data_IF_598250431239
#
_entry.id   IF_598250431239
#
_cell.length_a   1.000
_cell.length_b   1.000
_cell.length_c   1.000
_cell.angle_alpha   90.00
_cell.angle_beta   90.00
_cell.angle_gamma   90.00
#
_symmetry.space_group_name_H-M   'P 1'
#
loop_
_entity.id
_entity.type
_entity.pdbx_description
1 polymer ?
#
# COMPACT_ATOMS: atom_id res chain seq x y z
N UNK A 1 -39.49 -1.10 -20.95
CA UNK A 1 -38.23 -1.60 -21.84
C UNK A 1 -36.89 -0.46 -21.31
N UNK A 2 -37.31 1.03 -21.72
CA UNK A 2 -36.27 1.92 -21.72
C UNK A 2 -35.43 2.05 -20.33
N UNK A 3 -36.24 1.59 -19.38
CA UNK A 3 -35.95 1.74 -17.54
C UNK A 3 -35.39 0.60 -16.81
N UNK A 4 -36.13 -0.83 -18.32
CA UNK A 4 -35.13 -1.56 -17.61
C UNK A 4 -33.35 -1.49 -18.23
N UNK A 5 -33.40 -0.90 -19.47
CA UNK A 5 -31.82 -1.12 -20.14
C UNK A 5 -31.05 0.29 -18.86
N UNK A 6 -31.60 1.08 -18.30
CA UNK A 6 -31.33 2.08 -17.82
C UNK A 6 -30.83 1.18 -16.78
N UNK A 7 -31.41 0.41 -15.59
CA UNK A 7 -31.29 -0.39 -14.23
C UNK A 7 -30.09 -1.44 -14.74
N UNK A 8 -30.72 -1.89 -15.96
CA UNK A 8 -29.33 -2.96 -16.23
C UNK A 8 -27.85 -2.36 -16.80
N UNK A 9 -27.77 -1.46 -16.89
CA UNK A 9 -26.75 -0.28 -17.24
C UNK A 9 -26.29 0.09 -15.99
N UNK A 10 -26.73 0.42 -14.88
CA UNK A 10 -26.57 0.56 -13.35
C UNK A 10 -25.91 -0.50 -13.13
N UNK A 11 -26.95 -2.00 -13.09
CA UNK A 11 -26.11 -2.52 -12.56
C UNK A 11 -24.91 -2.98 -12.80
N UNK A 12 -24.95 -3.00 -13.97
CA UNK A 12 -23.35 -3.62 -14.55
C UNK A 12 -22.52 -2.49 -14.63
N UNK A 13 -22.79 -1.17 -13.59
CA UNK A 13 -22.06 -0.08 -13.32
C UNK A 13 -21.10 -0.38 -11.88
N UNK A 14 -22.00 -0.54 -11.00
CA UNK A 14 -21.65 -0.70 -10.19
C UNK A 14 -21.38 -1.99 -8.92
N UNK A 15 -22.27 -3.21 -9.62
CA UNK A 15 -21.62 -4.65 -8.90
C UNK A 15 -20.55 -5.04 -8.35
N UNK A 16 -19.60 -4.41 -8.99
CA UNK A 16 -18.18 -4.92 -8.53
C UNK A 16 -17.73 -4.05 -7.50
N UNK A 17 -18.37 -3.11 -6.98
CA UNK A 17 -17.99 -2.07 -6.07
C UNK A 17 -18.62 -2.83 -4.64
N UNK A 18 -20.16 -3.13 -4.93
CA UNK A 18 -20.44 -3.77 -4.09
C UNK A 18 -19.81 -4.97 -4.00
N UNK A 19 -19.73 -6.33 -4.98
CA UNK A 19 -19.19 -7.17 -4.29
C UNK A 19 -18.11 -6.63 -3.54
N UNK A 20 -16.64 -5.91 -3.92
CA UNK A 20 -15.96 -5.45 -3.08
C UNK A 20 -16.15 -5.41 -1.97
N UNK A 21 -17.04 -4.10 -1.16
CA UNK A 21 -17.69 -3.55 0.31
C UNK A 21 -18.20 -5.09 0.32
N UNK A 22 -18.79 -6.18 -0.22
CA UNK A 22 -19.23 -7.33 0.44
C UNK A 22 -17.99 -8.16 0.71
N UNK A 23 -17.74 -8.53 -0.01
CA UNK A 23 -16.47 -9.38 0.59
C UNK A 23 -15.30 -8.91 1.73
N UNK A 24 -15.15 -7.61 1.87
CA UNK A 24 -14.50 -6.93 2.64
C UNK A 24 -15.66 -6.98 4.06
N UNK A 25 -16.59 -6.83 4.02
CA UNK A 25 -17.57 -7.04 5.16
C UNK A 25 -17.41 -8.36 5.75
N UNK A 26 -17.55 -9.65 4.85
CA UNK A 26 -17.91 -10.94 5.12
C UNK A 26 -16.19 -11.52 5.82
N UNK A 27 -15.08 -10.61 5.21
CA UNK A 27 -13.76 -11.02 5.98
C UNK A 27 -13.37 -10.37 7.28
N UNK A 28 -13.84 -8.72 7.01
CA UNK A 28 -13.47 -7.97 8.32
C UNK A 28 -14.21 -7.84 9.39
N UNK A 29 -15.52 -7.98 8.86
CA UNK A 29 -16.64 -7.71 9.82
C UNK A 29 -16.62 -8.42 11.33
N UNK A 30 -15.88 -9.05 11.39
CA UNK A 30 -15.55 -9.77 12.74
C UNK A 30 -15.03 -9.15 13.44
N UNK A 31 -13.71 -8.63 12.93
CA UNK A 31 -13.22 -7.60 13.87
C UNK A 31 -13.64 -6.39 14.38
N UNK A 32 -14.74 -6.09 14.03
CA UNK A 32 -15.36 -4.88 15.20
C UNK A 32 -15.67 -5.57 16.49
N UNK A 33 -16.17 -7.10 17.11
CA UNK A 33 -15.92 -7.71 18.46
C UNK A 33 -14.68 -7.55 18.79
N UNK A 34 -13.77 -6.86 18.58
CA UNK A 34 -12.70 -7.14 19.11
C UNK A 34 -12.26 -5.90 19.76
N UNK A 35 -11.57 -6.12 20.82
CA UNK A 35 -10.76 -4.95 22.03
C UNK A 35 -9.68 -4.38 21.17
N UNK A 36 -9.36 -3.36 21.45
CA UNK A 36 -7.79 -2.86 21.54
C UNK A 36 -6.51 -4.20 21.99
N UNK A 37 -5.40 -3.75 20.82
CA UNK A 37 -4.10 -5.12 21.52
C UNK A 37 -3.83 -4.37 22.31
N UNK A 38 -2.85 -4.99 23.65
CA UNK A 38 -2.22 -4.61 24.95
C UNK A 38 -0.46 -4.00 24.16
N UNK A 39 -0.49 -4.38 22.59
CA UNK A 39 0.90 -4.00 21.89
C UNK A 39 0.90 -2.24 21.68
N UNK A 40 0.71 -1.65 20.20
CA UNK A 40 0.83 -0.82 19.94
C UNK A 40 -0.74 0.20 20.45
N UNK A 41 -1.59 -0.64 20.72
CA UNK A 41 -3.04 0.08 20.31
C UNK A 41 -2.89 0.78 21.93
N UNK A 42 -2.55 -0.07 22.64
CA UNK A 42 -2.82 0.40 24.62
C UNK A 42 -1.79 1.91 24.45
N UNK A 43 -0.76 1.79 24.37
CA UNK A 43 0.09 2.70 24.07
C UNK A 43 -0.24 3.96 23.38
N UNK A 44 -0.50 3.76 22.47
CA UNK A 44 -0.76 5.00 21.14
C UNK A 44 -2.20 5.37 20.79
N UNK A 45 -2.68 4.43 21.45
CA UNK A 45 -4.54 5.01 21.44
C UNK A 45 -5.22 4.83 22.30
N UNK A 46 -5.22 3.61 23.66
CA UNK A 46 -6.14 3.77 24.24
C UNK A 46 -5.44 4.82 26.01
N UNK A 47 -4.10 4.85 26.10
CA UNK A 47 -3.41 5.26 27.24
C UNK A 47 -3.33 6.89 26.87
N UNK A 48 -2.88 7.30 25.22
CA UNK A 48 -2.49 8.28 25.20
C UNK A 48 -3.52 10.01 25.10
N UNK A 49 -3.42 10.79 26.28
CA UNK A 49 -3.75 11.78 26.58
C UNK A 49 -4.46 12.78 25.49
N UNK A 50 -3.69 12.91 23.76
CA UNK A 50 -4.04 13.56 23.09
C UNK A 50 -5.35 12.91 22.19
N UNK A 51 -6.03 11.55 22.30
CA UNK A 51 -7.00 10.84 21.79
C UNK A 51 -8.14 11.31 22.85
N UNK A 52 -7.88 11.38 24.33
CA UNK A 52 -9.39 11.42 24.97
C UNK A 52 -9.90 12.39 24.78
N UNK A 53 -9.76 13.37 24.50
CA UNK A 53 -10.82 14.42 23.96
C UNK A 53 -10.29 15.01 22.48
N UNK A 54 -10.88 15.89 21.81
CA UNK A 54 -11.40 17.23 21.26
C UNK A 54 -11.00 18.31 21.40
N UNK A 55 -9.49 18.71 21.79
CA UNK A 55 -9.18 19.96 22.28
C UNK A 55 -8.04 20.60 21.19
N UNK A 56 -7.94 22.43 21.15
CA UNK A 56 -6.98 22.70 20.55
C UNK A 56 -5.88 21.89 20.85
N UNK A 57 -5.05 22.30 21.95
CA UNK A 57 -4.25 21.81 22.32
C UNK A 57 -3.79 20.42 22.09
N UNK A 58 -4.62 19.42 22.04
CA UNK A 58 -4.36 18.25 21.57
C UNK A 58 -4.44 18.26 20.02
N UNK A 59 -5.39 18.96 19.09
CA UNK A 59 -5.27 19.45 17.78
C UNK A 59 -3.20 19.92 17.58
N UNK A 60 -2.69 20.89 18.60
CA UNK A 60 -1.70 21.03 18.24
C UNK A 60 -0.43 20.01 18.38
N UNK A 61 -0.71 19.49 19.55
CA UNK A 61 0.38 18.27 20.01
C UNK A 61 0.08 17.24 18.75
N UNK A 62 -0.75 16.80 18.29
CA UNK A 62 -0.60 15.69 17.02
C UNK A 62 -0.18 16.63 16.09
N UNK A 63 -0.32 18.09 15.47
CA UNK A 63 0.77 18.46 14.62
C UNK A 63 1.80 19.38 15.02
N UNK A 64 2.53 18.41 16.34
CA UNK A 64 4.05 18.91 16.93
C UNK A 64 4.90 18.03 16.59
N UNK A 65 6.20 18.33 15.99
CA UNK A 65 6.83 16.80 15.68
C UNK A 65 7.10 16.45 17.70
N UNK A 66 7.53 15.48 17.56
CA UNK A 66 7.50 14.54 19.64
C UNK A 66 6.66 14.84 20.25
N UNK A 67 5.34 15.24 19.90
CA UNK A 67 4.20 16.01 20.32
C UNK A 67 3.17 15.15 20.97
N UNK A 68 3.72 13.59 20.82
CA UNK A 68 3.26 12.63 20.97
C UNK A 68 3.93 11.49 21.93
N UNK A 69 4.16 11.43 22.87
CA UNK A 69 4.77 10.28 23.93
C UNK A 69 4.96 9.33 23.43
N UNK A 70 6.32 8.67 23.64
CA UNK A 70 6.88 7.37 22.67
C UNK A 70 6.82 7.15 21.26
N UNK A 71 6.09 7.82 20.61
CA UNK A 71 6.07 7.80 19.07
C UNK A 71 7.24 8.02 18.59
N UNK A 72 7.84 7.64 17.78
CA UNK A 72 9.11 8.01 16.93
C UNK A 72 8.80 8.45 15.66
N UNK A 73 7.53 8.15 15.03
CA UNK A 73 7.10 8.83 13.63
C UNK A 73 5.81 9.70 14.10
N UNK A 74 6.86 10.74 13.09
CA UNK A 74 5.22 12.49 13.22
C UNK A 74 4.79 11.66 11.77
N UNK A 75 3.58 11.14 12.57
CA UNK A 75 2.63 10.92 11.48
C UNK A 75 1.11 11.38 11.98
N UNK A 76 0.99 12.79 11.95
CA UNK A 76 -0.43 13.19 12.44
C UNK A 76 -1.30 13.30 11.53
N UNK A 77 -1.77 12.47 10.51
CA UNK A 77 -2.54 12.06 10.08
C UNK A 77 -3.29 11.36 10.34
N UNK A 78 -2.67 10.20 10.75
CA UNK A 78 -2.93 9.25 11.18
C UNK A 78 -3.56 9.12 12.73
N UNK A 79 -2.79 9.80 13.74
CA UNK A 79 -3.80 10.33 15.10
C UNK A 79 -4.99 10.89 15.08
N UNK A 80 -4.57 12.15 13.68
CA UNK A 80 -5.63 12.86 13.67
C UNK A 80 -7.11 12.04 13.42
N UNK A 81 -7.57 10.84 12.57
CA UNK A 81 -7.94 10.18 12.56
C UNK A 81 -8.97 9.21 13.40
N UNK A 82 -8.02 9.99 14.74
CA UNK A 82 -8.97 9.20 15.54
C UNK A 82 -9.58 10.31 16.21
N UNK A 83 -9.24 11.46 16.28
CA UNK A 83 -10.18 12.50 17.02
C UNK A 83 -11.79 12.37 16.71
N UNK A 84 -11.74 12.02 15.58
CA UNK A 84 -13.34 11.97 14.90
C UNK A 84 -14.57 10.69 15.91
N UNK A 85 -13.37 9.29 15.73
CA UNK A 85 -13.77 8.27 16.85
C UNK A 85 -14.43 8.56 18.17
N UNK A 86 -13.54 9.66 19.06
CA UNK A 86 -13.30 10.02 20.25
C UNK A 86 -14.44 11.27 20.61
N UNK A 87 -15.07 11.68 19.64
CA UNK A 87 -16.07 12.68 19.76
C UNK A 87 -17.08 12.47 19.03
N UNK A 88 -17.27 11.36 18.63
CA UNK A 88 -18.78 10.39 18.16
C UNK A 88 -18.92 9.61 18.96
N UNK A 89 -17.94 8.65 19.25
CA UNK A 89 -18.53 7.57 20.07
C UNK A 89 -17.59 7.46 21.42
N UNK A 90 -16.64 8.11 21.81
CA UNK A 90 -15.45 7.35 22.76
C UNK A 90 -14.51 6.98 22.23
N UNK A 91 -13.46 6.67 22.89
CA UNK A 91 -12.33 6.05 22.44
C UNK A 91 -12.89 4.65 22.26
N UNK A 92 -13.68 4.06 21.19
CA UNK A 92 -14.70 2.59 21.45
C UNK A 92 -13.73 1.78 20.07
N UNK A 93 -13.13 0.62 20.92
CA UNK A 93 -12.79 0.05 19.62
C UNK A 93 -13.32 -0.79 18.31
N UNK A 94 -15.18 -1.05 18.74
CA UNK A 94 -16.16 -0.64 17.07
C UNK A 94 -15.72 0.05 16.52
N UNK A 95 -15.99 1.45 16.88
CA UNK A 95 -15.94 2.56 15.86
C UNK A 95 -14.66 2.74 15.01
N UNK A 96 -13.38 1.88 15.67
CA UNK A 96 -11.77 2.29 15.64
C UNK A 96 -11.38 1.19 14.65
N UNK A 97 -12.15 -0.24 14.64
CA UNK A 97 -12.49 -1.09 13.29
C UNK A 97 -13.46 -0.99 12.83
N UNK A 98 -14.24 -0.49 12.95
CA UNK A 98 -15.28 -0.30 11.80
C UNK A 98 -14.83 0.76 10.53
N UNK A 99 -13.92 1.87 11.05
CA UNK A 99 -13.24 3.30 10.22
C UNK A 99 -12.15 1.86 9.35
N UNK A 100 -11.13 1.31 10.14
CA UNK A 100 -10.38 0.89 9.31
C UNK A 100 -11.11 -0.53 8.10
N UNK A 101 -12.22 -1.02 8.33
CA UNK A 101 -13.15 -1.69 7.23
C UNK A 101 -13.35 -0.75 6.17
N UNK A 102 -13.97 0.41 6.92
CA UNK A 102 -14.61 1.52 5.73
C UNK A 102 -13.19 1.80 4.58
N UNK A 103 -11.94 1.99 5.18
CA UNK A 103 -10.93 2.52 4.83
C UNK A 103 -9.98 1.32 3.80
N UNK A 104 -10.19 -0.01 4.31
CA UNK A 104 -10.33 -1.45 3.74
C UNK A 104 -10.67 -1.19 2.26
N UNK A 105 -12.24 -1.43 2.51
CA UNK A 105 -12.82 -1.31 1.11
C UNK A 105 -13.19 0.27 0.09
N UNK A 106 -13.05 1.01 0.45
CA UNK A 106 -12.53 2.37 0.09
C UNK A 106 -11.01 1.88 -0.85
N UNK A 107 -9.92 1.50 -0.48
CA UNK A 107 -8.44 1.21 -1.15
C UNK A 107 -8.57 0.27 -2.10
N UNK A 108 -9.71 -0.90 -1.33
CA UNK A 108 -10.36 -1.92 -3.18
C UNK A 108 -10.89 -1.67 -3.99
N UNK A 109 -11.86 -0.45 -3.72
CA UNK A 109 -12.72 0.09 -4.81
C UNK A 109 -11.60 1.05 -5.88
N UNK A 110 -10.50 2.19 -5.16
CA UNK A 110 -9.45 2.61 -5.48
C UNK A 110 -8.60 1.73 -6.59
N UNK A 111 -8.27 0.46 -5.76
CA UNK A 111 -7.73 -0.29 -6.57
C UNK A 111 -8.29 -0.77 -7.87
N UNK A 112 -9.38 -1.24 -8.00
CA UNK A 112 -9.95 -1.71 -8.93
C UNK A 112 -9.89 -0.58 -10.10
N UNK A 113 -10.32 0.44 -9.74
CA UNK A 113 -10.17 1.81 -10.45
C UNK A 113 -9.20 2.23 -11.20
N UNK A 114 -7.86 2.12 -10.70
CA UNK A 114 -6.02 1.91 -11.04
C UNK A 114 -6.17 1.09 -12.05
N UNK A 115 -6.00 -0.58 -11.44
CA UNK A 115 -6.10 -1.58 -12.32
C UNK A 115 -6.88 -1.71 -13.64
N UNK A 116 -8.24 -0.69 -13.29
CA UNK A 116 -9.17 -0.68 -14.89
C UNK A 116 -8.62 0.12 -15.78
N UNK A 117 -8.15 1.79 -14.84
CA UNK A 117 -7.34 2.61 -15.68
C UNK A 117 -6.08 1.78 -16.42
N UNK A 118 -5.10 1.41 -15.48
CA UNK A 118 -4.17 1.10 -16.27
C UNK A 118 -4.38 0.02 -17.62
N UNK A 119 -4.84 -1.03 -17.33
CA UNK A 119 -5.28 -2.46 -18.01
C UNK A 119 -6.52 -2.14 -19.15
N UNK A 120 -7.28 -1.33 -18.68
CA UNK A 120 -8.26 -1.37 -19.32
C UNK A 120 -9.43 -3.02 -19.48
N UNK A 121 -9.03 -3.64 -18.72
CA UNK A 121 -9.76 -4.90 -18.90
C UNK A 121 -10.56 -4.70 -17.62
N UNK A 122 -11.79 -5.05 -17.32
CA UNK A 122 -12.19 -4.82 -15.89
C UNK A 122 -12.46 -5.65 -15.53
N UNK A 123 -12.69 -7.14 -15.65
CA UNK A 123 -12.26 -8.23 -15.17
C UNK A 123 -10.78 -8.35 -14.29
N UNK A 124 -10.07 -8.56 -15.18
CA UNK A 124 -8.67 -8.25 -14.55
C UNK A 124 -8.20 -7.07 -13.46
N UNK A 125 -9.40 -6.17 -13.58
CA UNK A 125 -9.02 -4.80 -12.60
C UNK A 125 -9.89 -5.76 -11.31
N UNK A 126 -11.06 -6.16 -11.87
CA UNK A 126 -11.95 -6.82 -10.25
C UNK A 126 -10.86 -7.90 -10.01
N UNK A 127 -10.43 -9.03 -10.41
CA UNK A 127 -9.45 -10.06 -10.10
C UNK A 127 -8.16 -9.32 -8.64
N UNK A 128 -7.79 -8.51 -9.88
CA UNK A 128 -6.96 -7.33 -8.88
C UNK A 128 -7.31 -7.39 -7.52
N UNK A 129 -7.98 -6.49 -8.01
CA UNK A 129 -8.99 -5.34 -6.86
C UNK A 129 -9.33 -6.72 -5.46
N UNK A 130 -9.87 -7.91 -5.93
CA UNK A 130 -10.78 -9.04 -4.89
C UNK A 130 -8.99 -9.67 -4.44
N UNK A 131 -8.19 -10.06 -5.50
CA UNK A 131 -6.97 -10.28 -4.56
C UNK A 131 -6.11 -9.61 -3.45
N UNK A 132 -6.52 -8.07 -3.73
CA UNK A 132 -5.78 -7.54 -3.09
C UNK A 132 -6.58 -7.37 -1.68
N UNK A 133 -7.85 -7.17 -2.02
CA UNK A 133 -8.69 -7.54 -0.32
C UNK A 133 -8.55 -8.28 0.25
N UNK A 134 -8.33 -9.94 -0.41
CA UNK A 134 -8.56 -11.24 0.35
C UNK A 134 -7.44 -11.52 0.78
N UNK A 135 -6.24 -10.89 0.28
CA UNK A 135 -4.59 -11.58 0.59
C UNK A 135 -4.50 -11.31 2.11
N UNK A 136 -4.56 -12.73 2.58
CA UNK A 136 -3.46 -12.82 3.81
C UNK A 136 -2.86 -11.72 4.67
N UNK A 137 -1.85 -10.99 4.13
CA UNK A 137 -1.03 -10.31 3.95
C UNK A 137 -2.07 -8.71 4.74
N UNK A 138 -3.02 -8.45 3.86
CA UNK A 138 -4.06 -7.56 4.72
C UNK A 138 -4.77 -7.56 6.00
N UNK A 139 -4.46 -8.85 6.61
CA UNK A 139 -5.29 -9.19 7.72
C UNK A 139 -4.28 -7.52 9.04
N UNK A 140 -3.33 -8.33 9.64
CA UNK A 140 -2.64 -6.57 9.55
C UNK A 140 -2.86 -5.52 9.87
N UNK A 141 -2.90 -5.31 8.81
CA UNK A 141 -3.24 -3.84 8.34
C UNK A 141 -4.71 -3.31 8.62
N UNK A 142 -5.40 -4.45 8.56
CA UNK A 142 -7.11 -3.93 8.50
C UNK A 142 -7.48 -4.68 10.16
N UNK A 143 -7.33 -5.62 10.57
CA UNK A 143 -7.32 -6.01 12.42
C UNK A 143 -7.06 -5.45 13.60
N UNK A 144 -5.84 -4.83 12.65
CA UNK A 144 -5.13 -3.95 14.26
C UNK A 144 -5.16 -2.36 14.08
N UNK A 145 -5.97 -2.13 15.09
CA UNK A 145 -6.63 -0.80 14.88
C UNK A 145 -5.51 0.44 14.77
N UNK A 146 -4.09 0.10 15.56
CA UNK A 146 -3.54 1.04 15.01
C UNK A 146 -2.85 1.27 13.56
N UNK A 147 -2.65 0.14 13.12
CA UNK A 147 -2.17 -0.12 11.57
C UNK A 147 -3.52 0.76 10.55
N UNK A 148 -4.22 1.65 11.16
CA UNK A 148 -5.00 2.59 10.73
C UNK A 148 -4.17 3.20 9.51
N UNK A 149 -2.83 4.09 9.90
CA UNK A 149 -2.06 4.30 9.41
C UNK A 149 -1.51 3.58 8.25
N UNK A 150 -1.28 2.15 7.50
CA UNK A 150 -1.10 1.84 6.90
C UNK A 150 -2.65 2.07 5.62
N UNK A 151 -3.26 1.84 6.12
CA UNK A 151 -4.59 1.64 5.02
C UNK A 151 -4.73 3.24 4.67
N UNK A 152 -4.48 4.72 5.51
CA UNK A 152 -4.96 5.69 5.00
C UNK A 152 -3.93 6.11 4.27
N UNK A 153 -2.49 5.29 4.55
CA UNK A 153 -1.18 5.60 3.48
C UNK A 153 -1.89 5.13 1.99
N UNK A 154 -2.34 3.64 2.49
CA UNK A 154 -2.66 3.52 0.86
C UNK A 154 -3.92 3.82 0.30
N UNK A 155 -4.86 4.72 0.70
CA UNK A 155 -5.88 5.59 0.35
C UNK A 155 -5.50 6.91 -0.31
N UNK A 156 -4.43 7.25 0.36
CA UNK A 156 -3.64 8.93 -0.42
C UNK A 156 -2.87 8.26 -1.49
N UNK A 157 -1.95 7.35 -0.91
CA UNK A 157 -1.11 6.34 -2.20
C UNK A 157 -2.44 6.44 -3.27
N UNK A 158 -2.86 5.15 -3.71
CA UNK A 158 -4.32 5.15 -4.36
C UNK A 158 -5.16 6.49 -5.13
N UNK A 159 -5.54 7.33 -4.45
CA UNK A 159 -5.97 8.53 -4.76
C UNK A 159 -4.83 9.54 -5.86
N UNK A 160 -3.70 9.61 -4.88
CA UNK A 160 -2.38 10.04 -6.03
C UNK A 160 -2.58 9.84 -7.30
N UNK A 161 -1.76 8.58 -7.02
CA UNK A 161 -1.67 7.53 -8.57
C UNK A 161 -3.10 7.73 -9.50
N UNK A 162 -4.44 7.92 -9.27
CA UNK A 162 -5.49 8.10 -9.77
C UNK A 162 -5.45 9.66 -10.56
N UNK A 163 -4.98 10.69 -9.52
CA UNK A 163 -5.29 11.77 -10.17
C UNK A 163 -4.11 12.09 -10.29
N UNK A 164 -2.94 12.05 -10.31
CA UNK A 164 -1.85 12.01 -11.20
C UNK A 164 -2.10 11.32 -12.51
N UNK A 165 -2.81 10.20 -12.79
CA UNK A 165 -3.27 9.67 -14.34
C UNK A 165 -4.04 10.63 -14.93
N UNK A 166 -5.10 11.22 -14.69
CA UNK A 166 -5.59 12.07 -14.78
C UNK A 166 -5.18 13.81 -15.15
N UNK A 167 -4.03 14.26 -14.45
CA UNK A 167 -3.40 15.29 -14.26
C UNK A 167 -2.20 14.79 -15.51
N UNK A 168 -1.98 13.41 -15.88
CA UNK A 168 -1.31 12.98 -16.98
C UNK A 168 -1.95 13.25 -18.44
N UNK A 169 -3.37 12.85 -18.54
CA UNK A 169 -3.81 13.35 -19.45
C UNK A 169 -4.45 14.38 -19.91
N UNK A 170 -4.80 15.37 -19.12
CA UNK A 170 -5.29 16.54 -19.04
C UNK A 170 -4.62 17.86 -18.94
N UNK A 171 -3.26 17.52 -18.28
CA UNK A 171 -2.08 18.82 -18.12
C UNK A 171 -3.01 19.75 -17.25
N UNK A 172 -3.69 19.54 -16.36
CA UNK A 172 -4.56 20.89 -15.79
C UNK A 172 -3.83 20.79 -14.34
N UNK A 173 -3.27 22.11 -13.89
CA UNK A 173 -2.27 22.15 -12.84
C UNK A 173 -3.36 21.99 -11.50
N UNK A 174 -4.32 22.67 -11.48
CA UNK A 174 -5.19 21.96 -10.45
C UNK A 174 -4.81 20.43 -9.83
N UNK A 175 -5.26 19.72 -10.79
CA UNK A 175 -4.70 18.25 -10.47
C UNK A 175 -3.74 17.46 -9.98
N UNK A 176 -2.47 18.53 -10.94
CA UNK A 176 -0.96 18.52 -10.07
C UNK A 176 -0.93 18.67 -8.45
N UNK A 177 -1.47 19.73 -8.40
CA UNK A 177 -1.62 20.38 -6.76
C UNK A 177 -2.31 19.46 -5.89
N UNK A 178 -3.28 18.86 -6.25
CA UNK A 178 -4.14 17.77 -5.75
C UNK A 178 -3.87 16.44 -5.25
N UNK A 179 -2.75 16.27 -6.87
CA UNK A 179 -1.99 14.95 -6.41
C UNK A 179 -0.97 15.12 -5.31
N UNK A 180 -0.34 16.29 -5.54
CA UNK A 180 1.00 16.95 -4.33
C UNK A 180 0.06 17.07 -2.36
N UNK A 181 -1.28 17.57 -2.67
CA UNK A 181 -1.76 17.34 -1.52
C UNK A 181 -2.13 15.82 -1.06
N UNK A 182 -2.76 14.88 -2.06
CA UNK A 182 -2.65 13.49 -1.24
C UNK A 182 -1.16 12.87 -1.20
N UNK A 183 -0.34 12.91 -2.03
CA UNK A 183 1.18 12.41 -1.68
C UNK A 183 1.71 13.08 -0.28
N UNK A 184 1.13 14.44 0.09
CA UNK A 184 1.60 14.83 1.37
C UNK A 184 1.04 14.36 2.33
N UNK A 185 -0.59 14.48 2.00
CA UNK A 185 -1.47 13.69 3.53
C UNK A 185 -1.23 12.14 3.67
N UNK A 186 -0.89 11.24 2.68
CA UNK A 186 -0.29 10.02 2.42
C UNK A 186 1.06 9.80 3.35
N UNK A 187 1.74 10.11 3.28
CA UNK A 187 3.15 10.43 3.78
C UNK A 187 3.11 11.19 5.55
N UNK A 188 2.33 11.72 5.31
CA UNK A 188 2.06 12.31 7.30
C UNK A 188 1.26 11.34 7.71
N UNK A 189 0.69 10.19 7.00
CA UNK A 189 -0.17 9.48 7.48
C UNK A 189 0.68 8.21 8.04
N UNK A 190 1.78 7.76 6.69
CA UNK A 190 2.89 6.46 7.11
C UNK A 190 3.96 7.18 6.26
N UNK A 191 5.56 6.84 6.40
CA UNK A 191 6.38 7.73 5.17
C UNK A 191 6.54 6.24 4.92
N UNK A 192 5.80 5.10 4.61
CA UNK A 192 6.02 4.35 3.30
C UNK A 192 5.74 4.43 2.08
N UNK A 193 5.67 5.45 1.47
CA UNK A 193 5.00 6.43 0.48
C UNK A 193 6.09 7.13 -0.58
N UNK A 194 7.53 6.51 0.04
CA UNK A 194 8.80 7.45 -0.82
C UNK A 194 8.81 6.37 -1.58
N UNK A 195 8.80 5.65 -2.55
CA UNK A 195 8.41 4.66 -3.65
C UNK A 195 7.60 5.29 -4.80
N UNK A 196 6.56 6.30 -4.31
CA UNK A 196 5.66 6.43 -5.38
C UNK A 196 6.35 7.63 -6.42
N UNK A 197 7.24 8.45 -6.26
CA UNK A 197 8.10 9.80 -7.14
C UNK A 197 8.58 8.57 -8.26
N UNK A 198 9.00 6.88 -7.76
CA UNK A 198 9.73 6.22 -8.52
C UNK A 198 8.17 5.30 -9.42
N UNK A 199 7.32 4.84 -9.01
CA UNK A 199 6.15 4.53 -9.79
C UNK A 199 5.56 5.58 -10.45
N UNK A 200 5.61 6.71 -10.46
CA UNK A 200 5.49 7.89 -11.21
C UNK A 200 6.41 7.77 -12.32
N UNK A 201 7.61 7.84 -12.57
CA UNK A 201 8.46 7.49 -13.37
C UNK A 201 8.56 6.12 -14.53
N UNK A 202 8.21 5.22 -13.48
CA UNK A 202 7.05 3.84 -14.70
C UNK A 202 6.14 3.87 -15.49
N UNK A 203 5.16 5.09 -14.51
CA UNK A 203 3.66 4.82 -15.80
C UNK A 203 3.85 4.96 -17.12
N UNK A 204 4.57 5.87 -18.23
CA UNK A 204 4.33 5.88 -19.40
C UNK A 204 4.49 4.67 -19.98
N UNK A 205 5.44 3.73 -19.30
CA UNK A 205 5.69 2.46 -19.57
C UNK A 205 4.64 1.47 -19.75
N UNK A 206 3.89 1.65 -18.41
CA UNK A 206 2.69 1.05 -17.70
C UNK A 206 1.78 0.84 -19.21
N UNK A 207 1.15 2.84 -19.27
CA UNK A 207 0.79 2.78 -20.37
C UNK A 207 0.90 2.92 -21.83
N UNK A 208 2.28 2.25 -22.28
CA UNK A 208 2.65 1.93 -23.60
C UNK A 208 2.96 3.14 -24.15
N UNK A 209 3.10 4.61 -23.46
CA UNK A 209 3.45 5.87 -24.31
C UNK A 209 4.71 6.18 -23.83
N UNK A 210 5.59 7.21 -24.90
CA UNK A 210 7.10 7.53 -24.52
C UNK A 210 6.95 8.75 -23.37
N UNK A 211 8.00 8.52 -22.17
CA UNK A 211 7.82 9.64 -21.41
C UNK A 211 8.35 11.10 -21.51
N UNK A 212 7.82 11.84 -20.81
CA UNK A 212 8.02 13.37 -21.55
C UNK A 212 8.85 13.85 -20.79
N UNK A 213 10.00 14.92 -20.58
CA UNK A 213 10.64 16.08 -19.68
C UNK A 213 10.12 15.83 -18.64
N UNK A 214 8.40 16.41 -18.12
CA UNK A 214 7.92 16.14 -17.03
C UNK A 214 7.75 15.28 -16.20
N UNK A 215 8.20 13.84 -16.80
CA UNK A 215 8.36 12.72 -16.29
C UNK A 215 9.55 12.30 -15.25
N UNK A 216 10.34 13.21 -15.05
CA UNK A 216 11.78 13.03 -14.53
C UNK A 216 11.49 13.80 -13.79
N UNK A 217 11.31 15.23 -13.62
CA UNK A 217 11.01 16.55 -13.00
C UNK A 217 10.32 16.24 -11.71
N UNK A 218 9.11 16.04 -12.33
CA UNK A 218 7.97 16.21 -11.16
C UNK A 218 7.88 14.74 -9.65
N UNK A 219 8.51 14.03 -10.13
CA UNK A 219 9.01 13.33 -8.56
C UNK A 219 9.56 13.92 -8.15
N UNK A 220 10.83 14.81 -8.51
CA UNK A 220 11.65 15.13 -7.50
C UNK A 220 10.67 16.75 -6.61
N UNK A 221 9.95 17.11 -7.38
CA UNK A 221 8.11 17.87 -6.31
C UNK A 221 7.96 17.26 -5.22
N UNK A 222 7.35 15.80 -5.77
CA UNK A 222 7.06 14.62 -5.08
C UNK A 222 8.01 14.18 -3.79
N UNK A 223 9.08 14.17 -3.57
CA UNK A 223 10.43 13.89 -2.63
C UNK A 223 10.38 15.32 -2.03
N UNK A 224 9.78 16.30 -1.77
CA UNK A 224 10.09 17.61 -0.85
C UNK A 224 9.15 17.08 0.01
N UNK A 225 8.15 16.93 0.51
CA UNK A 225 6.89 16.27 1.66
C UNK A 225 7.58 15.38 2.21
N UNK A 226 8.56 14.10 1.13
CA UNK A 226 9.28 13.53 2.45
C UNK A 226 10.36 13.61 2.46
N UNK A 227 11.30 14.50 2.35
CA UNK A 227 12.47 15.39 2.67
C UNK A 227 12.21 16.19 3.73
N UNK A 228 10.85 16.80 3.86
CA UNK A 228 10.52 17.57 5.00
C UNK A 228 10.04 16.58 5.88
N UNK A 229 9.31 15.41 5.57
CA UNK A 229 9.14 14.50 7.04
C UNK A 229 10.20 14.17 7.53
N UNK A 230 11.27 13.61 7.03
CA UNK A 230 12.41 12.99 7.42
C UNK A 230 13.31 13.73 8.48
N UNK A 231 13.53 15.12 7.62
CA UNK A 231 14.00 16.38 8.96
C UNK A 231 13.11 16.17 10.10
N UNK A 232 11.94 16.63 9.83
CA UNK A 232 10.77 16.37 11.33
C UNK A 232 11.12 15.48 12.05
N UNK A 233 11.44 14.57 11.81
CA UNK A 233 11.56 12.83 11.99
C UNK A 233 12.53 12.90 13.00
N UNK A 234 13.84 13.83 12.29
CA UNK A 234 15.36 13.32 12.67
C UNK A 234 15.62 14.79 13.94
N UNK A 235 14.32 15.35 13.91
CA UNK A 235 14.45 16.55 14.60
C UNK A 235 13.62 16.05 16.39
N UNK A 236 12.51 15.33 15.95
CA UNK A 236 12.06 14.84 17.04
C UNK A 236 12.65 13.37 17.61
N UNK A 237 13.59 13.06 17.26
CA UNK A 237 14.57 12.06 17.81
C UNK A 237 15.83 12.26 18.32
N UNK A 238 15.96 13.26 18.12
CA UNK A 238 17.29 13.99 18.62
C UNK A 238 17.93 13.11 19.41
N UNK A 239 19.13 12.10 19.83
CA UNK A 239 19.06 11.63 20.79
C UNK A 239 19.51 10.34 20.28
N UNK A 240 18.87 9.88 19.46
CA UNK A 240 19.30 8.69 19.10
C UNK A 240 20.50 7.74 17.84
N UNK A 241 21.25 7.36 17.95
CA UNK A 241 22.64 7.44 17.35
C UNK A 241 22.23 6.54 16.03
N UNK A 242 22.41 6.95 15.28
CA UNK A 242 22.35 5.99 13.78
C UNK A 242 22.82 4.53 14.07
N UNK A 243 22.39 3.71 14.07
CA UNK A 243 22.98 2.04 14.71
C UNK A 243 23.27 1.92 13.17
N UNK A 244 24.94 2.15 12.82
CA UNK A 244 25.59 1.67 11.71
C UNK A 244 25.15 0.32 11.29
N UNK A 245 26.16 -0.23 12.42
CA UNK A 245 26.51 -1.97 12.59
C UNK A 245 25.19 -2.73 12.65
N UNK A 246 24.00 -2.17 13.00
CA UNK A 246 22.55 -2.47 12.77
C UNK A 246 22.07 -3.00 11.34
N UNK A 247 22.37 -1.39 10.53
CA UNK A 247 22.20 -1.48 9.58
C UNK A 247 22.97 -2.63 8.35
N UNK A 248 24.30 -2.66 8.68
CA UNK A 248 25.13 -3.15 7.50
C UNK A 248 24.46 -4.88 7.78
N UNK A 249 24.29 -5.24 9.72
CA UNK A 249 24.12 -6.63 9.33
C UNK A 249 22.75 -6.80 9.41
N UNK A 250 22.11 -6.13 8.82
CA UNK A 250 20.14 -6.56 8.07
C UNK A 250 20.78 -6.52 6.85
N UNK A 251 21.99 -5.61 6.07
CA UNK A 251 22.20 -6.34 4.55
C UNK A 251 22.04 -7.68 4.09
N UNK A 252 23.07 -8.24 5.51
CA UNK A 252 23.64 -9.69 5.39
C UNK A 252 22.43 -10.45 5.39
N UNK A 253 21.18 -10.28 5.88
CA UNK A 253 19.40 -10.80 6.14
C UNK A 253 19.04 -10.38 4.86
N UNK A 254 19.00 -9.67 4.02
CA UNK A 254 18.41 -9.81 3.12
C UNK A 254 17.98 -10.55 1.78
N UNK A 255 18.61 -12.15 2.13
CA UNK A 255 18.01 -13.30 1.25
C UNK A 255 16.97 -13.69 1.82
N UNK A 256 16.94 -13.83 3.84
CA UNK A 256 16.36 -14.49 4.55
C UNK A 256 14.73 -13.37 4.39
N UNK A 257 14.80 -11.91 4.36
CA UNK A 257 13.65 -11.16 4.45
C UNK A 257 13.14 -11.25 2.85
N UNK A 258 13.72 -11.65 2.11
CA UNK A 258 13.06 -11.55 0.37
C UNK A 258 12.41 -13.07 0.42
N UNK A 259 12.83 -14.23 1.40
CA UNK A 259 12.51 -15.51 0.97
C UNK A 259 10.99 -15.45 1.72
N UNK A 260 11.26 -14.75 3.13
CA UNK A 260 10.07 -14.36 3.94
C UNK A 260 8.79 -13.86 3.23
N UNK A 261 9.20 -12.67 2.68
CA UNK A 261 8.07 -11.98 1.62
C UNK A 261 7.61 -12.59 0.58
N UNK A 262 8.52 -13.73 -0.53
CA UNK A 262 8.28 -14.84 -1.24
C UNK A 262 7.33 -15.70 -0.70
N UNK A 263 7.59 -15.73 0.34
CA UNK A 263 6.71 -17.03 0.99
C UNK A 263 5.56 -16.17 1.34
N UNK A 264 5.00 -15.32 2.07
CA UNK A 264 4.30 -14.49 2.45
C UNK A 264 3.14 -14.38 1.32
N UNK A 265 3.45 -14.11 0.22
CA UNK A 265 3.30 -13.38 -0.63
C UNK A 265 2.52 -14.70 -1.82
N UNK A 266 3.35 -15.56 -1.98
CA UNK A 266 3.05 -16.49 -2.97
C UNK A 266 2.19 -17.81 -2.31
N UNK A 267 3.00 -18.19 -1.39
CA UNK A 267 2.33 -19.59 -0.79
C UNK A 267 1.78 -19.35 0.66
N UNK A 268 1.40 -17.85 1.15
CA UNK A 268 0.66 -17.95 2.33
C UNK A 268 1.42 -18.37 3.62
N UNK A 269 2.83 -18.65 3.42
CA UNK A 269 3.33 -19.88 4.63
C UNK A 269 3.79 -18.78 5.71
N UNK A 270 3.16 -18.83 6.94
CA UNK A 270 3.74 -18.00 8.33
C UNK A 270 3.38 -16.76 8.73
N UNK A 271 1.51 -16.26 7.85
CA UNK A 271 1.21 -15.23 7.96
C UNK A 271 1.62 -14.63 9.79
N UNK A 272 2.42 -13.76 9.39
CA UNK A 272 2.62 -13.77 11.39
C UNK A 272 2.88 -12.60 11.47
N UNK A 273 1.75 -11.92 12.16
CA UNK A 273 1.94 -10.19 12.86
C UNK A 273 3.22 -10.08 13.48
N UNK A 274 3.60 -10.83 14.26
CA UNK A 274 4.28 -10.27 15.39
C UNK A 274 5.65 -9.76 14.23
N UNK A 275 6.87 -8.92 14.87
CA UNK A 275 7.63 -9.19 14.61
C UNK A 275 8.78 -9.80 14.45
N UNK A 276 9.77 -10.32 13.10
CA UNK A 276 10.75 -11.94 13.52
C UNK A 276 11.48 -10.53 14.69
N UNK A 277 11.78 -11.12 15.86
CA UNK A 277 12.73 -10.17 16.74
C UNK A 277 14.23 -10.88 16.23
N UNK A 278 14.90 -9.82 16.29
CA UNK A 278 16.61 -10.03 16.42
C UNK A 278 16.99 -11.25 17.38
N UNK A 279 16.34 -12.23 17.89
CA UNK A 279 17.06 -12.78 18.78
C UNK A 279 17.67 -14.39 18.25
N UNK A 280 18.56 -13.49 17.64
CA UNK A 280 20.07 -13.71 16.51
C UNK A 280 20.49 -15.20 16.72
N UNK A 281 20.46 -16.22 16.03
CA UNK A 281 21.16 -17.44 15.85
C UNK A 281 21.82 -17.11 14.70
N UNK A 282 23.19 -16.18 14.17
CA UNK A 282 23.45 -16.15 12.58
C UNK A 282 24.04 -17.48 12.15
N UNK A 283 24.15 -18.60 12.48
CA UNK A 283 23.77 -20.05 11.89
C UNK A 283 22.71 -20.17 11.04
N UNK A 284 22.06 -19.65 10.92
CA UNK A 284 20.62 -20.13 10.45
C UNK A 284 20.25 -18.98 8.98
N UNK A 285 21.49 -18.19 8.52
CA UNK A 285 20.60 -18.15 7.01
C UNK A 285 20.66 -19.35 6.59
N UNK A 286 19.07 -19.98 6.05
CA UNK A 286 18.85 -21.03 5.50
C UNK A 286 19.78 -21.44 4.41
N UNK A 287 20.23 -22.12 3.51
CA UNK A 287 21.14 -22.84 2.28
C UNK A 287 19.86 -22.22 1.31
N UNK A 288 18.76 -22.52 1.33
CA UNK A 288 17.51 -22.10 0.70
C UNK A 288 17.16 -20.87 0.95
N UNK A 289 17.10 -19.72 1.34
CA UNK A 289 17.03 -17.98 1.41
C UNK A 289 18.47 -17.56 0.29
N UNK A 290 18.78 -18.60 0.08
CA UNK A 290 20.42 -17.73 -0.50
C UNK A 290 19.87 -17.86 -2.30
N UNK A 291 18.81 -18.57 -2.43
CA UNK A 291 18.15 -19.25 -3.24
C UNK A 291 17.28 -17.72 -4.06
N UNK A 292 16.51 -17.24 -2.94
CA UNK A 292 15.22 -16.16 -3.11
C UNK A 292 15.57 -15.22 -4.10
N UNK A 293 17.11 -14.68 -3.64
CA UNK A 293 17.59 -13.85 -5.28
C UNK A 293 17.35 -14.11 -6.48
N UNK A 294 17.77 -15.64 -6.75
CA UNK A 294 18.03 -15.79 -8.02
C UNK A 294 16.23 -16.78 -8.53
N UNK A 295 15.80 -16.71 -8.22
CA UNK A 295 14.09 -16.93 -7.96
C UNK A 295 13.92 -15.86 -8.28
N UNK A 296 13.86 -14.78 -7.45
CA UNK A 296 13.23 -13.12 -8.13
C UNK A 296 13.79 -12.37 -9.36
N UNK A 297 14.87 -13.28 -9.64
CA UNK A 297 15.69 -12.58 -10.58
C UNK A 297 15.18 -13.19 -12.04
N UNK A 298 14.95 -14.88 -12.08
CA UNK A 298 14.10 -15.37 -12.81
C UNK A 298 12.69 -15.21 -13.26
N UNK A 299 12.28 -14.77 -11.87
CA UNK A 299 10.85 -13.95 -11.85
C UNK A 299 10.64 -12.96 -12.83
N UNK A 300 11.21 -11.93 -12.24
CA UNK A 300 11.38 -11.01 -13.08
C UNK A 300 11.77 -10.78 -14.69
N UNK A 301 12.67 -11.92 -14.84
CA UNK A 301 13.51 -11.77 -15.79
C UNK A 301 12.22 -13.10 -16.84
N UNK A 302 11.44 -13.64 -16.75
CA UNK A 302 10.39 -14.10 -17.12
C UNK A 302 9.15 -13.39 -17.50
N UNK A 303 8.52 -12.27 -16.65
CA UNK A 303 7.79 -11.45 -16.61
C UNK A 303 8.43 -10.14 -17.77
N UNK A 304 9.84 -9.91 -17.74
CA UNK A 304 9.93 -9.05 -18.75
C UNK A 304 9.97 -9.81 -20.35
N UNK A 305 10.25 -10.92 -20.70
CA UNK A 305 10.14 -11.59 -21.65
C UNK A 305 8.87 -11.69 -21.79
N UNK A 306 7.99 -12.17 -21.18
CA UNK A 306 6.55 -12.52 -21.64
C UNK A 306 5.33 -11.35 -21.47
N UNK A 307 6.03 -9.88 -20.28
CA UNK A 307 5.07 -9.32 -20.26
C UNK A 307 5.17 -8.15 -19.52
N UNK A 308 5.51 -7.34 -20.51
CA UNK A 308 6.53 -6.01 -19.85
C UNK A 308 5.65 -5.32 -18.89
N UNK A 309 4.12 -5.22 -18.75
CA UNK A 309 3.50 -4.25 -17.80
C UNK A 309 3.17 -5.55 -16.71
N UNK A 310 3.63 -6.90 -16.56
CA UNK A 310 3.72 -7.72 -15.67
C UNK A 310 5.12 -7.16 -14.91
N UNK A 311 6.14 -6.95 -15.42
CA UNK A 311 7.56 -6.82 -15.14
C UNK A 311 7.31 -5.61 -14.34
N UNK A 312 6.99 -4.41 -15.25
CA UNK A 312 7.26 -3.25 -14.40
C UNK A 312 6.01 -3.32 -12.91
N UNK A 313 4.93 -3.63 -12.96
CA UNK A 313 4.46 -4.26 -11.29
C UNK A 313 4.99 -4.91 -11.12
N UNK A 314 5.91 -5.71 -10.91
CA UNK A 314 6.62 -6.57 -10.33
C UNK A 314 7.80 -5.47 -9.45
N UNK A 315 8.57 -4.51 -10.42
CA UNK A 315 9.18 -3.54 -10.04
C UNK A 315 8.69 -2.92 -8.82
N UNK A 316 7.22 -2.50 -8.86
CA UNK A 316 6.82 -1.79 -8.24
C UNK A 316 6.57 -2.01 -7.08
N UNK A 317 5.96 -3.61 -6.94
CA UNK A 317 5.93 -4.26 -5.76
C UNK A 317 7.29 -4.60 -4.74
N UNK A 318 8.71 -4.60 -5.65
CA UNK A 318 9.86 -4.42 -4.64
C UNK A 318 10.31 -3.09 -4.59
N UNK A 319 9.88 -2.27 -4.87
CA UNK A 319 10.17 -0.94 -4.27
C UNK A 319 9.06 -0.59 -3.78
N UNK A 320 8.03 -0.77 -3.23
CA UNK A 320 7.35 -0.88 -2.26
C UNK A 320 7.24 -1.84 -1.20
N UNK A 321 8.34 -2.73 -1.30
CA UNK A 321 8.70 -3.17 -0.01
C UNK A 321 10.19 -2.84 0.37
N UNK A 322 10.73 -1.86 -0.37
CA UNK A 322 12.15 -1.76 0.05
C UNK A 322 11.79 -1.13 1.81
N UNK A 323 10.79 0.14 1.95
CA UNK A 323 10.18 0.63 3.09
C UNK A 323 10.19 -0.34 3.95
N UNK A 324 9.54 -1.25 3.69
CA UNK A 324 9.04 -2.28 4.71
C UNK A 324 9.99 -3.01 5.23
N UNK A 325 11.40 -3.28 4.50
CA UNK A 325 12.59 -4.16 4.83
C UNK A 325 12.75 -3.10 5.42
N UNK A 326 13.02 -1.43 5.04
CA UNK A 326 14.01 -0.79 5.72
C UNK A 326 13.54 0.49 5.94
N UNK A 327 12.71 0.48 6.95
CA UNK A 327 12.37 1.89 7.93
C UNK A 327 13.78 2.58 7.83
N UNK A 328 13.81 3.20 6.71
CA UNK A 328 14.85 4.51 6.41
C UNK A 328 14.66 5.40 7.87
N UNK A 329 16.38 5.18 8.35
CA UNK A 329 16.57 6.13 9.70
C UNK A 329 16.08 6.52 10.74
N UNK A 330 16.86 6.33 11.75
CA UNK A 330 16.53 6.23 12.89
C UNK A 330 15.41 5.94 13.95
N UNK A 331 15.30 4.60 13.95
CA UNK A 331 14.51 4.09 15.27
C UNK A 331 15.17 2.91 15.29
N UNK A 332 16.01 2.55 16.38
CA UNK A 332 16.63 1.34 16.70
C UNK A 332 15.73 0.01 16.96
N UNK A 333 14.71 -0.18 16.02
CA UNK A 333 13.80 -1.31 15.73
C UNK A 333 14.21 -2.53 15.72
N UNK A 334 14.17 -3.29 16.45
CA UNK A 334 14.74 -4.49 16.64
C UNK A 334 14.18 -5.63 15.56
N UNK A 335 13.66 -5.32 14.37
CA UNK A 335 12.57 -6.42 13.78
C UNK A 335 13.16 -6.19 12.00
N UNK A 336 13.05 -7.30 11.55
CA UNK A 336 13.32 -7.44 9.95
C UNK A 336 12.13 -6.86 8.95
N UNK A 337 10.98 -7.80 9.07
CA UNK A 337 9.45 -7.31 8.73
C UNK A 337 8.49 -7.64 9.21
N UNK A 338 7.28 -7.38 9.10
CA UNK A 338 5.83 -7.56 9.68
C UNK A 338 4.77 -7.56 8.27
N UNK A 339 3.57 -8.16 8.49
CA UNK A 339 2.74 -8.67 7.44
C UNK A 339 1.92 -6.82 7.02
N UNK A 340 1.78 -6.16 8.06
CA UNK A 340 1.21 -5.00 7.60
C UNK A 340 1.85 -4.18 6.67
N UNK A 341 3.16 -4.13 6.87
CA UNK A 341 4.07 -3.57 6.21
C UNK A 341 4.33 -3.36 4.15
N UNK A 342 3.31 -4.86 4.13
CA UNK A 342 3.01 -5.31 2.51
C UNK A 342 2.21 -4.90 1.63
N UNK A 343 1.12 -4.00 2.83
CA UNK A 343 -0.09 -3.25 2.40
C UNK A 343 0.03 -2.87 1.18
N UNK A 344 0.56 -2.07 1.10
CA UNK A 344 0.62 -0.80 -0.45
C UNK A 344 1.46 -1.76 -1.40
N UNK A 345 2.55 -2.66 -1.09
CA UNK A 345 3.47 -3.53 -1.56
C UNK A 345 2.54 -4.54 -2.92
N UNK A 346 1.58 -4.82 -2.26
CA UNK A 346 0.46 -5.69 -2.69
C UNK A 346 -0.32 -5.03 -4.04
N UNK A 347 -0.58 -3.82 -4.11
CA UNK A 347 -0.51 -2.87 -5.31
C UNK A 347 0.20 -3.48 -6.32
N UNK A 348 1.73 -3.61 -6.16
CA UNK A 348 2.30 -4.29 -7.55
C UNK A 348 2.25 -5.51 -7.58
N UNK A 349 1.99 -6.34 -6.63
CA UNK A 349 1.83 -7.89 -7.04
C UNK A 349 0.52 -8.06 -7.63
N UNK A 350 -0.52 -7.69 -7.34
CA UNK A 350 -2.01 -8.02 -8.09
C UNK A 350 -1.98 -7.02 -9.27
N UNK A 351 -1.18 -5.83 -9.21
CA UNK A 351 -1.14 -5.62 -10.73
C UNK A 351 -0.38 -6.11 -11.35
N UNK A 352 0.93 -7.29 -11.46
CA UNK A 352 1.15 -8.01 -11.75
C UNK A 352 0.29 -9.15 -12.55
N UNK A 353 -0.36 -9.30 -11.35
CA UNK A 353 -1.67 -10.80 -11.94
C UNK A 353 -2.64 -9.68 -12.88
N UNK A 354 -3.20 -9.16 -12.74
CA UNK A 354 -3.79 -8.14 -13.68
C UNK A 354 -3.14 -8.02 -14.68
N UNK A 355 -2.54 -7.77 -15.23
CA UNK A 355 -1.68 -7.58 -16.58
C UNK A 355 -1.52 -9.01 -17.09
N UNK A 356 -1.29 -9.85 -16.16
CA UNK A 356 -1.06 -11.48 -17.02
C UNK A 356 -2.44 -11.59 -17.20
N UNK A 357 -3.46 -11.54 -16.48
CA UNK A 357 -5.11 -12.05 -16.42
C UNK A 357 -5.43 -11.10 -17.75
N UNK A 358 -5.37 -10.30 -17.70
CA UNK A 358 -5.46 -9.35 -19.10
C UNK A 358 -4.96 -9.94 -20.44
N UNK A 359 -3.58 -10.37 -20.53
CA UNK A 359 -3.00 -10.97 -21.44
C UNK A 359 -3.55 -12.14 -22.09
N UNK A 360 -3.82 -13.40 -21.46
CA UNK A 360 -4.37 -14.09 -21.50
C UNK A 360 -5.85 -13.95 -21.85
N UNK A 361 -6.78 -13.13 -21.45
CA UNK A 361 -8.21 -12.71 -21.94
C UNK A 361 -8.38 -12.20 -23.38
N UNK A 362 -7.23 -11.31 -23.54
CA UNK A 362 -7.32 -11.37 -25.21
C UNK A 362 -6.77 -11.92 -26.23
N UNK A 363 -5.61 -12.74 -25.33
CA UNK A 363 -5.63 -13.86 -26.41
C UNK A 363 -6.50 -14.98 -26.69
N UNK A 364 -7.13 -15.07 -25.91
CA UNK A 364 -8.33 -16.22 -25.89
C UNK A 364 -9.31 -15.86 -27.03
N UNK A 365 -9.76 -14.13 -27.20
CA UNK A 365 -10.55 -13.95 -27.66
C UNK A 365 -10.02 -13.67 -29.49
N UNK A 366 -8.87 -13.67 -29.03
CA UNK A 366 -8.00 -13.68 -30.90
C UNK A 366 -8.41 -14.85 -32.00
N UNK A 367 -8.76 -16.29 -31.27
CA UNK A 367 -8.56 -17.36 -32.45
C UNK A 367 -9.95 -17.00 -33.31
N UNK A 368 -10.69 -15.89 -33.69
CA UNK A 368 -11.54 -16.50 -34.62
C UNK A 368 -11.82 -15.32 -35.64
N UNK A 369 -10.62 -14.27 -35.80
CA UNK A 369 -10.11 -13.42 -36.93
C UNK A 369 -9.16 -14.09 -38.11
N UNK A 370 -9.07 -15.34 -37.86
CA UNK A 370 -7.67 -15.67 -38.22
C UNK A 370 -8.14 -16.66 -39.27
N UNK A 371 -9.54 -16.74 -39.77
CA UNK A 371 -10.18 -17.56 -40.31
C UNK A 371 -11.10 -17.56 -41.47
N UNK A 372 -11.13 -15.83 -41.62
CA UNK A 372 -11.77 -15.18 -42.75
C UNK A 372 -11.08 -14.45 -43.79
N UNK A 373 -9.94 -15.01 -43.34
CA UNK A 373 -9.11 -14.53 -44.64
C UNK A 373 -8.05 -15.85 -45.44
N UNK A 374 -8.71 -17.12 -45.37
CA UNK A 374 -8.14 -18.09 -46.54
C UNK A 374 -9.66 -18.29 -47.41
N UNK A 375 -10.28 -17.40 -47.28
CA UNK A 375 -12.01 -17.33 -48.29
C UNK A 375 -12.40 -16.61 -48.97
N UNK A 376 -11.04 -16.20 -50.14
CA UNK A 376 -11.25 -14.80 -51.16
C UNK A 376 -10.19 -15.30 -51.89
#
# INVERSE_FOLDING_TARGET
MQEQTKLQEQWRRYWPLLLIIGVVVALYGRTTGFDFLEWDDRPYIVDNPVLQQVSVDNLRSIFTPGGIEGELLYIPFSYLSFLPNTFFFGLNAIAAHSLNIILHGANGILAFLLCFQLFKNRNAALFAALLFIVHPLQVGAVSWAFCRRDLLSGLFALLFLLVHLKWRATRRSALLWLALLFYTCGVLSKPNMIFLPFVCILLPWLQSVRPGRQQWSLPLLYLLPMGLLLWLNSQANSGQNLNIEGQLYYLSYLPEVTTQWLGRILLLINPNPYHLSLTLQPELIRPLALLAPAILMLVLYVAYRTNRKMFICLLIAGFALLPAGHVLIAANRQFYTADHYGYIAMLGFTGAFAAAISQWITAKAAPFVFLGAIAA
#
